data_IF_371166870349
#
_entry.id   IF_371166870349
#
_cell.length_a   1.000
_cell.length_b   1.000
_cell.length_c   1.000
_cell.angle_alpha   90.00
_cell.angle_beta   90.00
_cell.angle_gamma   90.00
#
_symmetry.space_group_name_H-M   'P 1'
#
loop_
_entity.id
_entity.type
_entity.pdbx_description
1 polymer ?
#
# COMPACT_ATOMS: atom_id res chain seq x y z
N UNK A 1 15.25 -36.04 -41.28
CA UNK A 1 15.14 -35.28 -40.37
C UNK A 1 15.11 -33.59 -41.04
N UNK A 2 13.66 -33.13 -41.07
CA UNK A 2 13.80 -31.61 -41.13
C UNK A 2 14.07 -30.67 -40.12
N UNK A 3 15.28 -30.18 -40.65
CA UNK A 3 16.28 -28.85 -40.32
C UNK A 3 15.00 -27.86 -39.50
N UNK A 4 15.42 -26.96 -38.54
CA UNK A 4 14.65 -26.34 -37.93
C UNK A 4 14.74 -24.73 -39.07
N UNK A 5 13.05 -24.31 -38.62
CA UNK A 5 13.08 -22.94 -40.26
C UNK A 5 14.40 -21.86 -39.87
N UNK A 6 14.96 -22.16 -38.72
CA UNK A 6 15.96 -21.31 -39.27
C UNK A 6 17.28 -21.63 -40.24
N UNK A 7 17.52 -22.98 -40.06
CA UNK A 7 18.39 -23.49 -40.87
C UNK A 7 18.15 -23.44 -42.46
N UNK A 8 16.69 -23.58 -42.78
CA UNK A 8 16.58 -23.97 -44.44
C UNK A 8 16.02 -22.44 -44.60
N UNK A 9 15.90 -21.59 -43.89
CA UNK A 9 16.03 -20.21 -44.18
C UNK A 9 17.23 -18.99 -45.00
N UNK A 10 16.38 -18.45 -46.57
CA UNK A 10 17.79 -17.83 -46.45
C UNK A 10 18.16 -16.29 -45.76
N UNK A 11 19.22 -15.52 -45.96
CA UNK A 11 19.84 -14.96 -45.42
C UNK A 11 19.20 -13.89 -45.42
N UNK A 12 18.21 -13.07 -46.92
CA UNK A 12 17.45 -12.48 -46.79
C UNK A 12 16.33 -12.17 -46.18
N UNK A 13 15.65 -13.20 -46.07
CA UNK A 13 14.31 -13.56 -45.23
C UNK A 13 14.49 -13.09 -43.44
N UNK A 14 15.99 -13.73 -43.22
CA UNK A 14 16.62 -13.71 -42.01
C UNK A 14 16.49 -12.21 -41.60
N UNK A 15 17.11 -11.45 -42.35
CA UNK A 15 17.30 -10.07 -42.06
C UNK A 15 16.08 -9.23 -42.27
N UNK A 16 15.62 -9.56 -42.92
CA UNK A 16 13.84 -8.59 -43.06
C UNK A 16 12.96 -8.97 -41.92
N UNK A 17 13.12 -10.24 -41.42
CA UNK A 17 12.86 -10.55 -40.10
C UNK A 17 13.14 -9.83 -39.29
N UNK A 18 14.28 -9.76 -38.91
CA UNK A 18 15.48 -9.03 -37.90
C UNK A 18 14.89 -7.59 -37.74
N UNK A 19 14.95 -6.88 -39.37
CA UNK A 19 14.73 -5.36 -38.69
C UNK A 19 13.14 -5.07 -38.55
N UNK A 20 12.18 -6.03 -39.08
CA UNK A 20 10.62 -5.59 -38.76
C UNK A 20 10.73 -5.83 -36.88
N UNK A 21 10.94 -7.16 -36.89
CA UNK A 21 11.09 -7.29 -35.12
C UNK A 21 11.84 -6.01 -34.44
N UNK A 22 12.96 -5.30 -34.86
CA UNK A 22 13.64 -4.13 -34.38
C UNK A 22 13.07 -3.16 -34.31
N UNK A 23 11.77 -3.02 -35.42
CA UNK A 23 11.13 -2.08 -35.33
C UNK A 23 9.80 -1.94 -34.61
N UNK A 24 9.48 -3.08 -34.09
CA UNK A 24 8.78 -4.03 -33.66
C UNK A 24 8.88 -3.06 -31.89
N UNK A 25 10.44 -3.89 -31.59
CA UNK A 25 10.66 -3.40 -30.53
C UNK A 25 11.26 -2.01 -30.17
N UNK A 26 11.27 -1.12 -31.13
CA UNK A 26 11.65 0.26 -30.71
C UNK A 26 10.19 0.86 -30.64
N UNK A 27 9.20 0.04 -31.24
CA UNK A 27 7.78 1.41 -31.01
C UNK A 27 7.47 0.25 -29.55
N UNK A 28 7.45 -0.58 -29.06
CA UNK A 28 6.90 -0.92 -27.89
C UNK A 28 7.79 -0.07 -26.73
N UNK A 29 9.28 0.06 -26.78
CA UNK A 29 9.65 0.91 -26.02
C UNK A 29 9.54 2.18 -25.83
N UNK A 30 8.96 2.78 -27.27
CA UNK A 30 8.53 3.98 -27.13
C UNK A 30 7.07 4.87 -26.76
N UNK A 31 6.22 3.46 -26.65
CA UNK A 31 4.92 3.17 -25.99
C UNK A 31 4.94 2.90 -24.50
N UNK A 32 6.09 2.12 -23.88
CA UNK A 32 6.35 2.13 -22.89
C UNK A 32 7.27 3.51 -22.20
N UNK A 33 7.65 4.21 -22.78
CA UNK A 33 8.46 5.14 -22.42
C UNK A 33 7.74 6.58 -21.91
N UNK A 34 6.57 6.98 -23.57
CA UNK A 34 6.05 7.73 -23.64
C UNK A 34 4.46 7.70 -22.97
N UNK A 35 4.13 7.09 -23.40
CA UNK A 35 2.65 6.96 -22.86
C UNK A 35 2.21 6.05 -21.72
N UNK A 36 2.74 5.21 -21.36
CA UNK A 36 2.89 4.60 -19.98
C UNK A 36 3.16 5.29 -18.80
N UNK A 37 1.98 5.95 -17.78
CA UNK A 37 2.62 6.34 -16.92
C UNK A 37 3.57 5.30 -15.92
N UNK A 38 3.93 5.48 -14.86
CA UNK A 38 4.95 4.48 -14.16
C UNK A 38 4.42 3.85 -13.33
N UNK A 39 4.61 2.38 -13.39
CA UNK A 39 4.12 0.94 -12.51
C UNK A 39 3.54 1.07 -11.67
N UNK A 40 4.31 2.10 -11.21
CA UNK A 40 3.66 1.80 -9.38
C UNK A 40 4.21 3.83 -8.84
N UNK A 41 3.12 3.66 -8.05
CA UNK A 41 3.25 5.03 -6.80
C UNK A 41 3.82 4.87 -5.54
N UNK A 42 4.74 5.28 -4.92
CA UNK A 42 4.81 5.34 -3.31
C UNK A 42 4.19 6.46 -3.21
N UNK A 43 3.06 6.22 -2.01
CA UNK A 43 2.68 7.50 -1.07
C UNK A 43 2.61 7.13 0.29
N UNK A 44 3.67 8.40 0.86
CA UNK A 44 3.71 7.71 2.15
C UNK A 44 2.69 8.48 3.30
N UNK A 45 2.05 7.50 3.93
CA UNK A 45 1.16 7.72 4.92
C UNK A 45 1.37 7.90 6.22
N UNK A 46 1.43 9.09 6.74
CA UNK A 46 1.04 9.07 8.52
C UNK A 46 0.24 8.44 9.16
N UNK A 47 0.61 7.24 10.20
CA UNK A 47 -0.33 7.14 11.15
C UNK A 47 -1.05 8.10 12.41
N UNK A 48 -2.23 8.39 12.01
CA UNK A 48 -2.77 9.51 13.09
C UNK A 48 -3.06 8.58 14.80
N UNK A 49 -2.68 9.19 15.58
CA UNK A 49 -2.50 8.54 16.85
C UNK A 49 -3.85 8.97 17.67
N UNK A 50 -5.05 7.97 17.39
CA UNK A 50 -6.52 7.94 18.39
C UNK A 50 -6.08 7.36 19.88
N UNK A 51 -7.07 7.81 20.35
CA UNK A 51 -7.73 7.64 21.77
C UNK A 51 -8.62 6.84 21.37
N UNK A 52 -8.40 5.64 22.39
CA UNK A 52 -9.62 5.08 22.85
C UNK A 52 -10.08 5.30 24.40
N UNK A 53 -10.96 5.89 24.67
CA UNK A 53 -11.57 6.34 25.70
C UNK A 53 -12.50 5.31 26.49
N UNK A 54 -12.72 4.05 25.49
CA UNK A 54 -13.84 3.57 26.35
C UNK A 54 -13.46 2.34 27.19
N UNK A 55 -13.70 2.37 28.14
CA UNK A 55 -13.62 1.13 28.69
C UNK A 55 -13.64 -0.02 29.07
N UNK A 56 -13.45 -0.44 27.73
CA UNK A 56 -13.99 -2.10 27.24
C UNK A 56 -13.02 -2.51 26.29
N UNK A 57 -12.22 -3.38 26.75
CA UNK A 57 -11.43 -4.18 25.14
C UNK A 57 -12.31 -4.90 24.78
N UNK A 58 -13.49 -5.37 24.94
CA UNK A 58 -14.38 -6.13 23.73
C UNK A 58 -15.12 -5.34 22.90
N UNK A 59 -15.48 -3.83 23.09
CA UNK A 59 -16.33 -3.14 22.49
C UNK A 59 -15.46 -2.07 21.32
N UNK A 60 -14.27 -1.65 22.03
CA UNK A 60 -13.06 -1.26 21.03
C UNK A 60 -12.74 -1.65 19.63
N UNK A 61 -12.58 -3.38 19.51
CA UNK A 61 -12.60 -4.68 18.23
C UNK A 61 -13.88 -4.45 17.16
N UNK A 62 -14.88 -3.63 17.61
CA UNK A 62 -16.29 -3.05 16.94
C UNK A 62 -16.29 -1.69 16.47
N UNK A 63 -14.98 -0.75 16.95
CA UNK A 63 -15.26 0.64 16.87
C UNK A 63 -14.48 1.29 15.53
N UNK A 64 -14.54 1.67 14.51
CA UNK A 64 -13.97 1.83 13.49
C UNK A 64 -13.04 3.55 13.71
N UNK A 65 -11.87 3.94 13.98
CA UNK A 65 -11.30 4.73 14.13
C UNK A 65 -10.70 5.58 13.13
N UNK A 66 -11.61 6.93 12.81
CA UNK A 66 -11.05 6.92 11.76
C UNK A 66 -10.47 8.71 11.62
N UNK A 67 -9.14 8.48 10.87
CA UNK A 67 -8.18 9.64 11.50
C UNK A 67 -8.81 11.17 11.24
N UNK A 68 -10.03 11.40 10.04
CA UNK A 68 -10.67 12.49 9.02
C UNK A 68 -11.98 12.34 9.08
N UNK A 69 -12.40 13.91 8.86
CA UNK A 69 -13.67 13.60 8.31
C UNK A 69 -14.65 14.20 9.67
N UNK A 70 -16.05 13.83 9.32
CA UNK A 70 -16.89 14.19 10.78
C UNK A 70 -17.28 13.27 12.09
N UNK A 71 -16.82 11.97 11.97
CA UNK A 71 -16.49 11.18 12.91
C UNK A 71 -14.91 10.82 13.34
N UNK A 72 -14.04 11.68 13.07
CA UNK A 72 -12.82 11.63 13.68
C UNK A 72 -13.02 11.18 15.04
N UNK A 73 -11.90 11.16 15.10
CA UNK A 73 -10.93 10.02 16.32
C UNK A 73 -11.12 11.16 17.15
N UNK A 74 -10.51 11.01 18.35
CA UNK A 74 -9.84 11.99 19.62
C UNK A 74 -8.28 11.70 19.11
N UNK A 75 -7.54 12.71 18.49
CA UNK A 75 -6.37 12.77 18.50
C UNK A 75 -5.29 13.25 19.85
N UNK A 76 -4.14 12.85 19.10
CA UNK A 76 -2.98 13.09 20.00
C UNK A 76 -1.88 13.41 18.93
N UNK A 77 -1.29 14.75 19.23
CA UNK A 77 -0.18 15.00 18.49
C UNK A 77 1.18 14.14 18.97
N UNK A 78 1.39 14.44 20.29
CA UNK A 78 2.98 14.07 21.31
C UNK A 78 2.75 12.87 21.85
N UNK A 79 3.46 12.07 22.32
CA UNK A 79 3.68 11.25 23.54
C UNK A 79 3.44 11.55 24.63
N UNK A 80 4.12 12.88 24.08
CA UNK A 80 4.05 13.97 26.34
C UNK A 80 2.85 13.93 26.44
N UNK A 81 2.43 14.41 25.63
CA UNK A 81 0.31 14.77 25.54
C UNK A 81 -0.47 13.77 26.48
N UNK A 82 0.44 12.43 25.68
CA UNK A 82 -0.37 11.40 26.31
C UNK A 82 0.18 10.96 27.95
N UNK A 83 0.97 11.90 28.17
CA UNK A 83 1.72 11.12 29.09
C UNK A 83 0.81 11.95 30.73
N UNK A 84 1.05 13.24 29.74
CA UNK A 84 0.21 14.42 30.94
C UNK A 84 -1.24 13.57 31.56
N UNK A 85 -2.01 13.35 30.08
CA UNK A 85 -3.36 13.12 30.34
C UNK A 85 -3.26 11.39 31.00
N UNK A 86 -2.30 10.59 31.45
CA UNK A 86 -2.42 9.38 31.60
C UNK A 86 -3.00 8.57 31.24
N UNK A 87 -2.84 8.41 29.80
CA UNK A 87 -3.85 7.78 28.68
C UNK A 87 -2.47 6.21 28.60
N UNK A 88 -3.06 5.27 29.05
CA UNK A 88 -2.08 3.59 29.02
C UNK A 88 -1.98 3.94 27.70
N UNK A 89 -0.75 2.92 27.08
CA UNK A 89 -0.08 2.63 25.70
C UNK A 89 -1.03 1.47 25.36
N UNK A 90 -2.08 0.92 25.65
CA UNK A 90 -3.29 -0.15 24.85
C UNK A 90 -3.81 0.82 24.34
N UNK A 91 -4.43 1.85 24.84
CA UNK A 91 -5.44 2.76 24.65
C UNK A 91 -5.16 4.11 23.07
N UNK A 92 -3.75 3.44 22.52
CA UNK A 92 -3.42 4.48 21.59
C UNK A 92 -3.45 3.34 20.18
N UNK A 93 -4.35 3.82 19.63
CA UNK A 93 -4.61 3.32 18.40
C UNK A 93 -3.87 4.18 17.37
N UNK A 94 -3.37 3.72 16.30
CA UNK A 94 -2.39 3.70 15.20
C UNK A 94 -3.60 3.57 13.58
N UNK A 95 -4.34 5.05 13.23
CA UNK A 95 -5.26 4.87 12.34
C UNK A 95 -4.72 5.54 11.03
N UNK A 96 -4.51 4.55 10.01
CA UNK A 96 -4.06 5.06 8.35
C UNK A 96 -5.81 4.81 7.89
N UNK A 97 -5.87 5.78 7.03
CA UNK A 97 -6.95 5.75 5.70
C UNK A 97 -6.28 5.78 4.78
N UNK A 98 -6.87 4.64 3.99
CA UNK A 98 -6.08 4.42 2.47
C UNK A 98 -7.27 4.31 1.44
N UNK A 99 -7.87 5.30 0.38
CA UNK A 99 -7.10 6.04 -0.09
C UNK A 99 -6.97 7.11 0.94
N UNK A 100 -5.56 8.41 0.84
CA UNK A 100 -5.84 9.87 1.24
C UNK A 100 -7.39 10.78 1.05
N UNK A 101 -7.70 11.77 2.07
CA UNK A 101 -8.96 12.47 2.21
C UNK A 101 -9.29 12.61 -0.22
N UNK A 102 -10.68 12.49 -0.30
CA UNK A 102 -11.13 12.91 -1.17
C UNK A 102 -10.46 11.93 -2.74
N UNK A 103 -10.14 10.83 -2.62
CA UNK A 103 -9.41 10.26 -3.39
C UNK A 103 -10.20 8.71 -3.27
N UNK A 104 -10.33 8.24 -4.54
CA UNK A 104 -10.65 6.70 -4.08
C UNK A 104 -9.67 5.76 -5.01
N UNK A 105 -9.76 4.39 -4.62
CA UNK A 105 -8.82 3.66 -4.78
C UNK A 105 -9.60 2.63 -6.04
N UNK A 106 -9.34 2.88 -7.16
CA UNK A 106 -9.90 2.18 -8.47
C UNK A 106 -9.87 0.43 -8.51
N UNK A 107 -10.08 -0.11 -9.00
CA UNK A 107 -9.84 -2.09 -9.28
C UNK A 107 -9.13 -1.80 -9.92
N UNK A 108 -8.82 -0.83 -10.62
CA UNK A 108 -7.49 -0.90 -11.71
C UNK A 108 -6.37 -0.81 -11.19
N UNK A 109 -5.55 -0.50 -9.83
CA UNK A 109 -4.66 -1.04 -9.34
C UNK A 109 -4.72 -2.38 -8.86
N UNK A 110 -4.44 -3.49 -9.85
CA UNK A 110 -4.11 -4.50 -9.42
C UNK A 110 -3.60 -5.10 -7.98
N UNK A 111 -2.71 -4.66 -7.62
CA UNK A 111 -1.84 -5.28 -6.22
C UNK A 111 -2.27 -3.63 -5.39
N UNK A 112 -2.30 -3.99 -4.24
CA UNK A 112 -1.84 -2.94 -2.86
C UNK A 112 -0.42 -3.17 -1.86
N UNK A 113 0.67 -2.20 -1.97
CA UNK A 113 1.92 -2.69 -1.34
C UNK A 113 2.07 -1.78 0.26
N UNK A 114 2.00 -2.66 1.28
CA UNK A 114 2.09 -1.83 2.67
C UNK A 114 2.92 -1.81 2.61
N UNK A 115 4.17 -0.90 3.47
CA UNK A 115 4.92 -0.88 4.42
C UNK A 115 4.89 -0.14 5.54
N UNK A 116 4.86 -0.77 6.53
CA UNK A 116 5.07 0.10 8.18
C UNK A 116 6.61 0.68 8.31
N UNK A 117 6.63 1.72 8.53
CA UNK A 117 8.07 2.62 8.69
C UNK A 117 7.46 2.87 10.25
N UNK A 118 8.76 2.28 11.03
CA UNK A 118 8.24 3.10 12.73
C UNK A 118 9.07 4.04 12.95
N UNK A 119 8.82 4.98 13.74
CA UNK A 119 9.77 6.02 13.73
C UNK A 119 10.15 6.41 15.54
N UNK A 120 11.38 5.27 16.12
CA UNK A 120 11.55 5.34 17.49
C UNK A 120 12.15 6.18 17.79
N UNK A 121 11.70 7.44 18.90
CA UNK A 121 12.73 8.20 19.55
C UNK A 121 13.76 7.66 20.52
N UNK A 122 15.31 7.99 20.34
CA UNK A 122 16.19 7.07 21.47
C UNK A 122 16.54 8.12 22.91
N UNK A 123 15.72 7.48 23.95
CA UNK A 123 15.74 7.58 25.13
C UNK A 123 17.36 6.89 25.76
N UNK A 124 17.99 7.68 26.79
CA UNK A 124 18.87 6.90 27.15
C UNK A 124 18.59 5.96 28.67
N UNK A 125 17.26 6.05 29.27
CA UNK A 125 16.58 5.18 29.89
C UNK A 125 16.10 4.01 29.57
N UNK A 126 15.61 4.45 28.04
CA UNK A 126 14.55 3.33 27.55
C UNK A 126 15.42 2.86 25.77
N UNK A 127 16.14 2.33 26.35
CA UNK A 127 17.49 1.63 25.41
C UNK A 127 16.33 0.30 24.25
N UNK A 128 16.64 0.12 22.93
CA UNK A 128 15.84 -1.06 22.14
C UNK A 128 16.87 -2.36 22.73
N UNK A 129 16.08 -3.40 23.28
CA UNK A 129 16.84 -4.53 23.58
C UNK A 129 17.36 -5.19 22.03
N UNK A 130 18.59 -5.94 22.23
CA UNK A 130 19.54 -6.81 21.40
C UNK A 130 18.43 -7.58 20.32
N UNK A 131 16.98 -8.11 21.13
CA UNK A 131 16.04 -9.25 20.30
C UNK A 131 14.75 -8.41 20.49
N UNK A 132 14.83 -7.02 20.49
CA UNK A 132 13.58 -6.22 20.31
C UNK A 132 12.47 -6.95 19.22
N UNK A 133 11.10 -7.29 19.42
CA UNK A 133 9.77 -8.05 18.73
C UNK A 133 8.94 -6.87 18.99
N UNK A 134 8.47 -6.86 17.93
CA UNK A 134 7.06 -5.35 17.78
C UNK A 134 6.33 -6.76 17.69
N UNK A 135 4.85 -6.89 18.62
CA UNK A 135 3.93 -7.14 17.84
C UNK A 135 2.71 -6.05 18.06
N UNK A 136 2.20 -6.56 16.97
CA UNK A 136 0.93 -5.55 15.92
C UNK A 136 -0.53 -6.47 16.28
N UNK A 137 -1.53 -5.52 16.67
CA UNK A 137 -2.39 -6.06 16.17
C UNK A 137 -3.10 -5.63 15.31
N UNK A 138 -3.84 -6.37 14.33
CA UNK A 138 -4.41 -5.20 13.09
C UNK A 138 -5.51 -5.39 12.98
N UNK A 139 -6.86 -4.54 11.88
CA UNK A 139 -7.86 -4.45 11.72
C UNK A 139 -7.73 -3.92 10.55
N UNK A 140 -8.23 -4.38 9.45
CA UNK A 140 -8.49 -4.02 8.11
C UNK A 140 -9.53 -4.16 7.51
N UNK A 141 -10.39 -3.24 6.51
CA UNK A 141 -11.58 -3.12 5.90
C UNK A 141 -11.30 -3.19 4.58
N UNK A 142 -10.13 -3.81 4.01
CA UNK A 142 -9.50 -3.46 2.68
C UNK A 142 -10.74 -4.62 1.36
N UNK A 143 -11.35 -5.58 1.81
CA UNK A 143 -11.78 -6.44 1.24
C UNK A 143 -13.01 -6.12 0.47
N UNK A 144 -14.44 -5.51 1.19
CA UNK A 144 -15.52 -5.46 1.29
C UNK A 144 -16.04 -4.76 -0.46
N UNK A 145 -15.55 -3.62 -0.42
CA UNK A 145 -15.36 -2.46 -1.56
C UNK A 145 -14.74 -2.89 -3.12
N UNK A 146 -13.95 -3.65 -2.80
CA UNK A 146 -13.41 -4.00 -4.28
C UNK A 146 -14.26 -5.30 -4.59
N UNK A 147 -14.36 -6.24 -3.66
CA UNK A 147 -15.18 -7.47 -4.49
C UNK A 147 -16.48 -6.60 -4.92
N UNK A 148 -17.79 -5.73 -4.27
CA UNK A 148 -18.78 -5.44 -4.56
C UNK A 148 -18.54 -4.40 -5.76
N UNK A 149 -17.61 -4.02 -6.39
CA UNK A 149 -17.35 -2.98 -7.50
C UNK A 149 -17.00 -4.40 -8.56
N UNK A 150 -16.16 -5.37 -8.35
CA UNK A 150 -16.16 -6.88 -9.73
C UNK A 150 -17.33 -6.99 -9.34
N UNK A 151 -18.06 -7.33 -8.96
CA UNK A 151 -19.71 -8.10 -8.95
C UNK A 151 -20.57 -7.65 -10.45
N UNK A 152 -20.36 -6.18 -10.08
CA UNK A 152 -21.17 -5.55 -11.52
C UNK A 152 -20.50 -5.84 -12.59
N UNK A 153 -19.15 -6.03 -12.88
CA UNK A 153 -19.01 -5.98 -14.29
C UNK A 153 -19.05 -7.11 -14.99
N UNK A 154 -19.36 -8.39 -14.21
CA UNK A 154 -19.73 -9.54 -14.79
C UNK A 154 -21.13 -10.06 -14.84
N UNK A 155 -22.18 -9.46 -15.24
CA UNK A 155 -23.42 -9.54 -15.58
C UNK A 155 -23.72 -8.58 -17.13
#
# INVERSE_FOLDING_TARGET
MAGAIIENMSTKKLVILGVLLLLFQAFSFMVGGLIAPSPTTAIHYMATKCVDNVKGHHQAAKKWFMPWGPNQCDKIRDFEEAMAKRIEANNIVFAVHIPMPNKEMSPWFQFMLVILQFDIAFKMYNQIGKFCVLSYETTSTMFESCVLCSGWFSL
#
